data_IF_159293262565
#
_entry.id   IF_159293262565
#
_cell.length_a   1.000
_cell.length_b   1.000
_cell.length_c   1.000
_cell.angle_alpha   90.00
_cell.angle_beta   90.00
_cell.angle_gamma   90.00
#
_symmetry.space_group_name_H-M   'P 1'
#
loop_
_entity.id
_entity.type
_entity.pdbx_description
1 polymer ?
#
# COMPACT_ATOMS: atom_id res chain seq x y z
N UNK A 1 -17.90 -28.08 -4.08
CA UNK A 1 -18.50 -26.69 -3.99
C UNK A 1 -18.51 -25.90 -2.35
N UNK A 2 -17.33 -25.79 -1.72
CA UNK A 2 -17.50 -25.00 -0.24
C UNK A 2 -17.70 -23.79 -0.44
N UNK A 3 -18.92 -22.84 -0.77
CA UNK A 3 -18.80 -21.73 -0.19
C UNK A 3 -18.10 -21.14 0.60
N UNK A 4 -16.71 -20.53 0.47
CA UNK A 4 -15.98 -19.62 1.07
C UNK A 4 -16.59 -18.55 1.65
N UNK A 5 -17.75 -18.30 2.60
CA UNK A 5 -18.13 -17.10 3.22
C UNK A 5 -16.63 -15.92 3.42
N UNK A 6 -17.08 -14.79 2.76
CA UNK A 6 -15.71 -14.45 2.77
C UNK A 6 -15.40 -13.59 3.99
N UNK A 7 -14.69 -13.33 5.23
CA UNK A 7 -15.21 -13.32 6.37
C UNK A 7 -14.88 -11.46 5.92
N UNK A 8 -15.91 -10.69 6.35
CA UNK A 8 -15.56 -9.01 6.12
C UNK A 8 -14.98 -8.71 7.17
N UNK A 9 -14.03 -8.13 6.54
CA UNK A 9 -12.71 -7.07 7.71
C UNK A 9 -13.53 -6.58 8.08
N UNK A 10 -13.24 -6.91 9.88
CA UNK A 10 -13.98 -5.94 11.06
C UNK A 10 -13.56 -4.06 10.15
N UNK A 11 -15.14 -3.95 9.93
CA UNK A 11 -15.04 -2.75 9.50
C UNK A 11 -14.82 -1.87 10.57
N UNK A 12 -13.74 -1.60 11.49
CA UNK A 12 -13.62 -0.52 12.38
C UNK A 12 -15.00 0.56 12.15
N UNK A 13 -15.39 1.28 13.61
CA UNK A 13 -16.36 2.53 13.21
C UNK A 13 -15.52 3.34 13.17
N UNK A 14 -16.55 4.45 12.08
CA UNK A 14 -15.55 6.02 11.80
C UNK A 14 -15.58 6.47 13.05
N UNK A 15 -13.64 6.96 12.71
CA UNK A 15 -13.11 7.82 13.69
C UNK A 15 -12.75 9.44 12.93
N UNK A 16 -12.26 10.02 13.16
CA UNK A 16 -11.82 11.48 13.30
C UNK A 16 -10.58 12.19 14.48
N UNK A 17 -9.56 12.81 13.81
CA UNK A 17 -8.70 13.27 14.47
C UNK A 17 -8.98 14.96 14.10
N UNK A 18 -8.34 15.81 14.71
CA UNK A 18 -8.36 18.03 14.39
C UNK A 18 -7.03 17.76 13.29
N UNK A 19 -6.29 16.51 13.38
CA UNK A 19 -5.28 17.19 12.77
C UNK A 19 -4.64 16.07 11.56
N UNK A 20 -4.03 16.63 10.37
CA UNK A 20 -3.60 15.19 9.22
C UNK A 20 -2.17 14.43 9.94
N UNK A 21 -1.89 13.57 9.71
CA UNK A 21 -1.11 12.52 10.27
C UNK A 21 -0.07 12.97 9.57
N UNK A 22 1.04 12.71 10.31
CA UNK A 22 2.38 12.65 9.68
C UNK A 22 2.36 11.31 9.30
N UNK A 23 3.73 11.23 8.27
CA UNK A 23 4.14 9.70 7.44
C UNK A 23 4.48 8.81 8.60
N UNK A 24 5.14 8.86 9.78
CA UNK A 24 5.56 8.12 10.71
C UNK A 24 4.09 7.90 11.49
N UNK A 25 3.47 8.23 11.56
CA UNK A 25 1.91 7.99 12.28
C UNK A 25 1.14 7.26 11.33
N UNK A 26 1.12 7.80 9.62
CA UNK A 26 0.13 7.04 8.63
C UNK A 26 0.73 5.47 8.77
N UNK A 27 2.58 5.58 8.38
CA UNK A 27 3.02 4.15 8.17
C UNK A 27 2.72 3.51 9.71
N UNK A 28 2.72 3.24 10.63
CA UNK A 28 1.73 3.10 11.74
C UNK A 28 0.76 2.44 12.08
N UNK A 29 -0.19 3.31 11.55
CA UNK A 29 -1.62 2.75 11.03
C UNK A 29 -1.80 1.63 10.23
N UNK A 30 -0.62 1.56 9.27
CA UNK A 30 -1.06 0.28 8.33
C UNK A 30 0.40 -0.46 8.61
N UNK A 31 0.90 -0.49 9.70
CA UNK A 31 1.68 -1.58 10.33
C UNK A 31 0.49 -2.27 10.98
N UNK A 32 -0.21 -1.41 11.83
CA UNK A 32 -1.44 -2.09 12.81
C UNK A 32 -2.34 -2.89 11.97
N UNK A 33 -2.31 -2.60 10.59
CA UNK A 33 -3.63 -3.36 10.37
C UNK A 33 -3.56 -4.34 8.98
N UNK A 34 -1.86 -4.43 9.20
CA UNK A 34 -1.79 -5.53 8.49
C UNK A 34 -1.58 -7.00 9.31
N UNK A 35 -2.55 -7.75 8.97
CA UNK A 35 -2.68 -9.27 10.01
C UNK A 35 -1.83 -10.33 10.42
N UNK A 36 -1.70 -10.04 12.08
CA UNK A 36 -0.82 -11.27 12.31
C UNK A 36 0.00 -12.22 11.22
N UNK A 37 0.95 -12.81 11.13
CA UNK A 37 1.35 -14.21 10.30
C UNK A 37 1.60 -13.65 8.57
N UNK A 38 1.26 -12.40 8.04
CA UNK A 38 0.77 -11.77 7.62
C UNK A 38 2.16 -11.90 5.97
N UNK A 39 2.53 -12.70 5.03
CA UNK A 39 3.77 -12.06 3.94
C UNK A 39 3.39 -10.96 3.63
N UNK A 40 4.38 -9.88 3.42
CA UNK A 40 3.92 -8.35 3.00
C UNK A 40 4.80 -8.16 2.45
N UNK A 41 4.83 -7.45 1.06
CA UNK A 41 5.71 -6.43 0.06
C UNK A 41 5.57 -5.04 0.18
N UNK A 42 6.75 -4.09 0.85
CA UNK A 42 6.40 -2.86 0.92
C UNK A 42 7.36 -2.22 -0.47
N UNK A 43 6.64 -1.48 -0.99
CA UNK A 43 6.94 -0.63 -1.94
C UNK A 43 7.71 0.63 -2.17
N UNK A 44 8.78 0.78 -2.63
CA UNK A 44 10.38 1.27 -2.42
C UNK A 44 9.24 2.83 -1.98
N UNK A 45 10.36 3.65 -1.29
CA UNK A 45 9.43 5.44 -0.84
C UNK A 45 8.86 5.32 0.77
N UNK A 46 7.96 6.10 0.41
CA UNK A 46 7.35 5.81 1.54
C UNK A 46 6.74 4.60 2.65
N UNK A 47 6.37 3.25 1.80
CA UNK A 47 5.80 2.40 1.83
C UNK A 47 6.79 1.64 2.95
N UNK A 48 8.17 1.43 2.35
CA UNK A 48 8.98 1.03 3.60
C UNK A 48 9.39 1.34 4.99
N UNK A 49 8.66 2.51 5.38
CA UNK A 49 9.15 3.08 6.27
C UNK A 49 7.75 2.42 7.51
N UNK A 50 7.00 1.52 7.11
CA UNK A 50 6.08 0.73 7.08
C UNK A 50 6.68 -0.55 8.30
N UNK A 51 8.10 -1.18 7.73
CA UNK A 51 8.58 -1.90 8.33
C UNK A 51 8.91 -1.89 9.50
N UNK A 52 9.36 -0.11 10.44
CA UNK A 52 9.87 0.37 11.08
C UNK A 52 9.06 0.08 12.52
N UNK A 53 7.67 0.13 12.09
CA UNK A 53 6.52 0.07 13.17
C UNK A 53 5.71 -1.48 12.85
N UNK A 54 6.23 -2.53 12.12
CA UNK A 54 5.99 -3.61 12.84
C UNK A 54 6.31 -4.71 13.82
N UNK A 55 5.29 -4.81 14.56
CA UNK A 55 5.04 -5.37 15.82
C UNK A 55 5.65 -6.87 16.17
N UNK A 56 7.33 -7.26 16.57
CA UNK A 56 7.57 -8.50 16.40
C UNK A 56 6.74 -9.67 16.73
N UNK A 57 5.54 -9.30 17.95
CA UNK A 57 4.29 -10.10 18.21
C UNK A 57 3.47 -10.50 17.49
N UNK A 58 3.29 -9.69 15.83
CA UNK A 58 2.55 -10.04 14.56
C UNK A 58 3.35 -10.86 13.78
N UNK A 59 4.39 -11.13 13.42
CA UNK A 59 5.23 -12.17 12.98
C UNK A 59 5.43 -11.41 11.43
N UNK A 60 4.85 -10.50 11.15
CA UNK A 60 4.84 -10.07 9.64
C UNK A 60 6.40 -11.01 8.86
N UNK A 61 6.42 -11.44 8.21
CA UNK A 61 7.33 -11.55 7.01
C UNK A 61 7.70 -11.25 5.87
N UNK A 62 8.60 -10.32 5.68
CA UNK A 62 8.72 -9.20 4.53
C UNK A 62 9.82 -9.77 3.35
N UNK A 63 8.83 -9.58 2.07
CA UNK A 63 9.03 -10.44 0.77
C UNK A 63 10.14 -9.40 0.45
N UNK A 64 10.79 -8.98 -0.44
CA UNK A 64 11.91 -8.37 -1.36
C UNK A 64 11.47 -9.28 -2.84
N UNK A 65 11.33 -8.05 -4.09
CA UNK A 65 11.13 -8.61 -5.42
C UNK A 65 12.63 -9.17 -5.90
N UNK A 66 13.88 -8.76 -5.55
CA UNK A 66 14.95 -9.76 -5.99
C UNK A 66 15.16 -10.96 -5.25
N UNK A 67 14.11 -11.03 -4.44
CA UNK A 67 14.59 -12.63 -4.44
C UNK A 67 15.15 -13.18 -2.57
N UNK A 68 14.36 -12.78 -1.60
CA UNK A 68 14.74 -12.82 -0.76
C UNK A 68 13.14 -13.06 0.45
N UNK A 69 13.18 -13.34 1.11
CA UNK A 69 12.01 -13.39 2.20
C UNK A 69 12.56 -13.36 3.42
N UNK A 70 11.98 -12.70 4.62
CA UNK A 70 12.17 -12.98 5.95
C UNK A 70 13.59 -11.82 5.95
N UNK A 71 13.96 -10.73 5.38
CA UNK A 71 14.93 -10.06 5.70
C UNK A 71 14.26 -8.70 7.03
N UNK A 72 15.31 -8.70 7.32
CA UNK A 72 15.12 -7.63 8.47
C UNK A 72 15.53 -6.03 8.71
N UNK A 73 16.30 -5.30 9.54
CA UNK A 73 16.68 -3.87 9.54
C UNK A 73 17.22 -3.54 8.58
N UNK A 74 17.33 -2.45 8.35
CA UNK A 74 19.17 -2.34 7.35
C UNK A 74 20.10 -2.36 8.13
N UNK A 75 21.10 -2.67 7.68
CA UNK A 75 21.94 -3.17 7.85
C UNK A 75 23.26 -2.31 8.24
N UNK A 76 23.63 -1.73 9.01
CA UNK A 76 25.29 -0.82 9.60
C UNK A 76 26.38 -1.27 10.10
N UNK A 77 26.96 -0.24 9.80
CA UNK A 77 28.42 -0.82 9.93
C UNK A 77 28.83 -2.33 9.66
N UNK A 78 29.22 -2.89 10.64
CA UNK A 78 30.18 -4.29 9.97
C UNK A 78 29.07 -5.46 9.70
N UNK A 79 27.76 -5.51 9.85
CA UNK A 79 26.88 -5.79 8.62
C UNK A 79 26.58 -5.70 7.64
N UNK A 80 27.03 -4.85 7.27
CA UNK A 80 26.51 -4.20 5.54
C UNK A 80 27.38 -5.24 4.96
N UNK A 81 26.64 -5.94 3.92
CA UNK A 81 26.48 -7.18 2.92
C UNK A 81 25.99 -6.62 1.54
N UNK A 82 26.71 -5.99 0.63
CA UNK A 82 26.42 -5.68 -0.32
C UNK A 82 25.57 -6.56 -1.08
N UNK A 83 25.49 -8.15 -1.43
CA UNK A 83 24.62 -8.91 -2.00
C UNK A 83 23.73 -8.62 -0.93
N UNK A 84 23.57 -8.47 -0.22
CA UNK A 84 21.96 -8.50 1.03
C UNK A 84 21.87 -7.44 0.55
N UNK A 85 20.78 -7.33 -0.40
CA UNK A 85 19.63 -5.68 -0.45
C UNK A 85 18.23 -5.74 -0.55
N UNK A 86 17.58 -4.88 -0.04
CA UNK A 86 15.86 -4.86 -0.64
C UNK A 86 15.84 -4.43 -2.18
N UNK A 87 15.14 -4.51 -2.83
CA UNK A 87 14.52 -3.78 -3.87
C UNK A 87 14.90 -2.03 -3.96
N UNK A 88 15.06 -1.73 -2.69
CA UNK A 88 14.82 -0.42 -2.89
C UNK A 88 16.95 -0.06 -2.54
N UNK A 89 17.73 -1.06 -2.90
CA UNK A 89 19.23 -1.35 -2.55
C UNK A 89 19.78 -0.89 -1.37
N UNK A 90 19.18 -1.16 0.11
CA UNK A 90 19.88 -0.53 1.10
C UNK A 90 19.78 -2.07 1.12
N UNK A 91 21.00 -1.87 2.06
CA UNK A 91 21.78 -3.35 2.90
C UNK A 91 20.65 -3.48 4.08
N UNK A 92 20.09 -4.87 3.94
CA UNK A 92 19.37 -5.16 5.05
C UNK A 92 19.93 -6.97 5.93
N UNK A 93 19.40 -7.19 7.30
CA UNK A 93 20.04 -8.33 7.78
C UNK A 93 18.79 -9.40 7.49
N UNK A 94 19.56 -10.65 8.03
CA UNK A 94 18.45 -11.68 7.68
C UNK A 94 17.99 -11.94 9.10
N UNK A 95 16.74 -12.52 8.82
CA UNK A 95 15.70 -12.60 10.29
C UNK A 95 15.82 -14.36 10.19
N UNK A 96 15.81 -15.11 11.33
CA UNK A 96 15.61 -16.71 11.42
C UNK A 96 14.58 -16.78 10.79
N UNK A 97 14.78 -17.79 10.01
CA UNK A 97 13.94 -18.83 8.75
C UNK A 97 13.92 -17.99 7.47
N UNK A 98 14.94 -16.78 6.92
CA UNK A 98 15.34 -16.07 5.43
C UNK A 98 15.35 -16.98 5.00
N UNK A 99 14.71 -16.83 3.28
CA UNK A 99 14.84 -17.83 2.39
C UNK A 99 15.32 -16.94 1.04
N UNK A 100 16.67 -17.74 0.22
CA UNK A 100 16.97 -16.72 -1.12
C UNK A 100 16.22 -17.86 -2.20
N UNK A 101 15.78 -16.95 -3.12
CA UNK A 101 15.20 -17.38 -4.33
C UNK A 101 15.55 -17.15 -5.37
N UNK A 102 15.33 -16.94 -6.59
CA UNK A 102 16.00 -16.73 -7.81
C UNK A 102 14.72 -15.50 -8.58
N UNK A 103 14.70 -13.98 -9.14
CA UNK A 103 14.16 -13.28 -9.45
C UNK A 103 12.44 -14.55 -10.19
N UNK A 104 12.61 -15.26 -11.09
CA UNK A 104 11.33 -15.89 -11.52
C UNK A 104 10.61 -16.85 -10.37
N UNK A 105 11.28 -17.16 -9.50
CA UNK A 105 10.57 -17.41 -8.32
C UNK A 105 9.52 -17.11 -7.21
N UNK A 106 10.37 -15.25 -7.17
CA UNK A 106 10.00 -14.36 -6.45
C UNK A 106 8.74 -13.36 -7.45
N UNK A 107 8.75 -13.58 -8.66
CA UNK A 107 7.50 -13.46 -9.48
C UNK A 107 6.26 -14.34 -9.65
N UNK A 108 6.78 -15.50 -9.14
CA UNK A 108 5.61 -16.66 -9.65
C UNK A 108 4.88 -16.28 -8.29
N UNK A 109 5.65 -16.03 -7.19
CA UNK A 109 4.84 -16.09 -5.19
C UNK A 109 4.19 -14.35 -5.70
N UNK A 110 4.58 -13.74 -6.03
CA UNK A 110 3.95 -12.32 -6.15
C UNK A 110 2.56 -12.44 -7.11
N UNK A 111 3.04 -13.40 -8.11
CA UNK A 111 1.71 -13.19 -9.49
C UNK A 111 0.86 -14.70 -8.76
N UNK A 112 1.30 -15.05 -8.26
CA UNK A 112 0.63 -16.41 -7.76
C UNK A 112 -0.84 -15.96 -6.63
N UNK A 113 -0.73 -15.30 -6.15
CA UNK A 113 -0.91 -14.64 -4.79
C UNK A 113 -0.76 -15.06 -3.46
N UNK A 114 0.20 -15.01 -3.28
CA UNK A 114 1.10 -15.58 -2.15
C UNK A 114 1.29 -14.56 -1.33
N UNK A 115 1.05 -13.31 -1.57
CA UNK A 115 1.32 -12.33 -0.46
C UNK A 115 0.29 -11.86 -0.16
N UNK A 116 0.16 -11.65 1.25
CA UNK A 116 -1.03 -11.26 1.84
C UNK A 116 -1.35 -9.65 1.55
N UNK A 117 -0.52 -9.37 1.51
CA UNK A 117 -0.51 -7.66 1.56
C UNK A 117 0.57 -6.94 0.21
N UNK A 118 0.62 -5.74 -0.15
CA UNK A 118 1.34 -5.22 -0.02
C UNK A 118 1.17 -3.30 -0.46
N UNK A 119 2.30 -2.75 -0.29
CA UNK A 119 2.12 -1.20 0.10
C UNK A 119 2.34 -0.80 -0.81
N UNK A 120 1.91 0.24 -1.31
CA UNK A 120 2.39 0.62 -2.88
C UNK A 120 2.31 2.40 -2.49
N UNK A 121 3.32 2.91 -3.17
CA UNK A 121 2.73 4.62 -3.55
C UNK A 121 1.99 4.94 -4.59
N UNK A 122 1.19 6.15 -4.82
CA UNK A 122 0.39 6.33 -5.87
C UNK A 122 0.49 7.62 -6.11
N UNK A 123 1.11 8.02 -7.52
CA UNK A 123 0.19 9.64 -8.04
C UNK A 123 -1.18 9.70 -7.83
N UNK A 124 -2.49 8.56 -8.60
CA UNK A 124 -3.71 8.90 -8.63
C UNK A 124 -4.33 7.47 -7.75
N UNK A 125 -5.10 7.32 -7.36
CA UNK A 125 -6.20 5.95 -7.35
C UNK A 125 -7.37 6.33 -7.70
N UNK A 126 -8.55 5.50 -8.36
CA UNK A 126 -9.49 5.65 -9.00
C UNK A 126 -10.51 5.20 -7.56
N UNK A 127 -11.74 5.71 -7.43
CA UNK A 127 -12.65 5.18 -6.55
C UNK A 127 -13.12 3.62 -6.72
N UNK A 128 -13.24 2.91 -7.62
CA UNK A 128 -13.02 1.89 -8.27
C UNK A 128 -11.45 0.91 -7.88
N UNK A 129 -10.77 1.80 -7.31
CA UNK A 129 -9.62 0.95 -7.29
C UNK A 129 -8.28 0.67 -7.96
N UNK A 130 -8.67 1.29 -9.31
CA UNK A 130 -6.99 1.34 -10.63
C UNK A 130 -6.33 2.61 -9.54
N UNK A 131 -4.74 2.07 -10.26
CA UNK A 131 -3.45 2.62 -9.49
C UNK A 131 -2.91 3.25 -10.38
N UNK A 132 -2.58 4.13 -10.44
CA UNK A 132 -1.53 4.68 -11.10
C UNK A 132 -0.12 5.19 -10.47
N UNK A 133 0.98 4.84 -10.82
CA UNK A 133 2.07 5.27 -9.74
C UNK A 133 3.27 4.95 -10.96
N UNK A 134 3.49 4.74 -11.99
CA UNK A 134 4.96 4.11 -13.03
C UNK A 134 4.97 5.58 -13.52
N UNK A 135 4.09 6.02 -13.83
CA UNK A 135 4.06 7.45 -15.28
C UNK A 135 3.19 8.84 -14.74
N UNK A 136 3.67 9.50 -15.29
CA UNK A 136 2.59 11.22 -15.26
C UNK A 136 2.19 11.31 -17.20
N UNK A 137 2.87 9.97 -17.76
CA UNK A 137 2.59 10.64 -19.38
C UNK A 137 2.92 11.63 -20.18
N UNK A 138 3.74 12.11 -19.04
CA UNK A 138 4.74 13.23 -19.60
C UNK A 138 5.42 12.31 -21.03
N UNK A 139 5.59 12.79 -22.58
CA UNK A 139 6.42 12.58 -23.51
C UNK A 139 7.70 12.61 -23.16
N UNK A 140 8.75 11.53 -23.54
CA UNK A 140 10.10 11.28 -23.16
C UNK A 140 10.55 10.35 -21.75
N UNK A 141 9.69 10.64 -20.93
CA UNK A 141 9.65 9.92 -19.19
C UNK A 141 10.15 8.54 -19.50
N UNK A 142 11.46 8.16 -18.65
CA UNK A 142 11.49 6.74 -19.16
C UNK A 142 10.82 5.83 -17.99
N UNK A 143 10.08 4.77 -18.53
CA UNK A 143 9.42 4.13 -17.99
C UNK A 143 9.62 3.42 -16.28
N UNK A 144 9.31 3.54 -15.49
CA UNK A 144 10.25 3.02 -14.21
C UNK A 144 8.79 2.30 -13.35
N UNK A 145 7.91 1.23 -14.27
CA UNK A 145 7.20 0.18 -13.28
C UNK A 145 7.70 -0.62 -12.61
N UNK A 146 8.93 -1.09 -12.72
CA UNK A 146 9.81 -2.16 -11.92
C UNK A 146 8.91 -3.64 -11.19
N UNK A 147 8.76 -4.42 -9.96
CA UNK A 147 7.42 -4.71 -10.00
C UNK A 147 6.45 -4.36 -9.70
N UNK A 148 5.93 -3.25 -9.86
CA UNK A 148 4.74 -2.56 -9.24
C UNK A 148 3.54 -3.70 -10.05
N UNK A 149 3.29 -3.49 -11.50
CA UNK A 149 2.66 -4.17 -11.86
C UNK A 149 1.73 -5.23 -11.65
N UNK A 150 2.84 -6.24 -11.17
CA UNK A 150 2.78 -7.48 -10.48
C UNK A 150 2.63 -7.80 -9.39
N UNK A 151 2.78 -6.82 -8.52
CA UNK A 151 2.33 -6.56 -6.81
C UNK A 151 0.94 -6.46 -6.68
N UNK A 152 0.68 -5.45 -7.69
CA UNK A 152 -0.81 -4.39 -7.88
C UNK A 152 -1.77 -5.72 -8.07
N UNK A 153 -1.31 -6.60 -8.79
CA UNK A 153 -2.37 -7.83 -9.42
C UNK A 153 -2.00 -8.91 -8.80
N UNK A 154 -1.19 -9.14 -8.09
CA UNK A 154 -0.59 -10.62 -7.32
C UNK A 154 -1.10 -10.60 -6.10
N UNK A 155 -0.79 -9.63 -4.99
CA UNK A 155 -1.41 -9.78 -4.00
C UNK A 155 -2.53 -9.79 -4.14
N UNK A 156 -2.72 -10.75 -2.53
CA UNK A 156 -4.51 -10.58 -2.40
C UNK A 156 -5.25 -9.24 -1.83
N UNK A 157 -4.05 -8.50 -0.66
CA UNK A 157 -4.57 -7.13 -0.75
C UNK A 157 -3.45 -6.10 -1.13
N UNK A 158 -3.85 -4.96 -1.80
CA UNK A 158 -3.48 -3.87 -1.89
C UNK A 158 -3.47 -2.83 -1.17
N UNK A 159 -2.45 -2.41 -0.32
CA UNK A 159 -2.79 -1.07 0.27
C UNK A 159 -1.95 0.41 -0.69
N UNK A 160 -2.42 1.12 -0.48
CA UNK A 160 -1.89 2.71 -1.37
C UNK A 160 -1.66 3.70 -0.24
N UNK A 161 -0.17 3.66 0.58
CA UNK A 161 0.42 5.01 1.03
C UNK A 161 0.52 6.16 0.02
N UNK A 162 -0.47 7.42 0.61
CA UNK A 162 0.05 8.50 -0.25
C UNK A 162 -0.55 9.70 0.53
N UNK A 163 -0.39 11.27 0.49
CA UNK A 163 -0.64 12.38 0.19
C UNK A 163 -1.92 12.16 -0.32
N UNK A 164 -3.33 12.39 0.08
CA UNK A 164 -4.36 12.86 -0.76
C UNK A 164 -5.26 13.95 -1.64
N UNK A 165 -3.93 14.76 -1.23
CA UNK A 165 -3.68 16.23 -2.50
C UNK A 165 -2.46 15.94 -2.80
N UNK A 166 -1.85 16.85 -3.90
CA UNK A 166 -0.86 17.76 -3.95
C UNK A 166 -0.67 18.91 -3.38
N UNK A 167 0.70 19.10 -3.29
CA UNK A 167 1.47 20.32 -2.98
C UNK A 167 0.06 21.24 -3.01
N UNK A 168 0.20 21.31 -4.25
CA UNK A 168 -0.82 22.70 -5.07
C UNK A 168 -2.38 22.42 -4.78
N UNK A 169 -2.71 21.22 -4.21
CA UNK A 169 -4.31 21.19 -3.55
C UNK A 169 -5.16 20.16 -4.71
N UNK A 170 -4.09 19.87 -5.66
CA UNK A 170 -4.93 18.87 -6.55
C UNK A 170 -5.35 17.90 -5.84
N UNK A 171 -6.04 16.97 -5.86
CA UNK A 171 -6.83 15.69 -5.69
C UNK A 171 -5.74 14.60 -6.49
N UNK A 172 -5.92 13.32 -5.31
CA UNK A 172 -5.09 12.35 -5.97
C UNK A 172 -5.61 11.07 -5.87
N UNK A 173 -6.97 11.33 -5.58
CA UNK A 173 -8.02 10.11 -5.51
C UNK A 173 -8.98 10.62 -6.15
N UNK A 174 -9.10 10.06 -7.44
CA UNK A 174 -10.08 9.85 -8.38
C UNK A 174 -11.33 9.48 -9.01
N UNK A 175 -12.51 10.15 -9.63
CA UNK A 175 -13.38 9.16 -10.06
C UNK A 175 -13.21 8.16 -11.19
N UNK A 176 -12.07 8.98 -11.93
CA UNK A 176 -11.64 7.79 -12.80
C UNK A 176 -9.80 8.40 -12.77
N UNK A 177 -8.74 7.59 -13.11
CA UNK A 177 -7.23 8.19 -13.46
C UNK A 177 -7.20 8.54 -14.75
N UNK A 178 -5.89 9.52 -14.45
CA UNK A 178 -5.90 10.51 -15.67
C UNK A 178 -4.96 10.09 -16.18
N UNK A 179 -3.58 9.24 -15.34
CA UNK A 179 -2.71 9.23 -15.19
C UNK A 179 -2.55 7.55 -16.12
N UNK A 180 -1.68 7.04 -16.72
CA UNK A 180 -1.36 5.66 -17.31
C UNK A 180 -1.59 4.84 -15.91
N UNK A 181 -2.41 4.07 -16.21
CA UNK A 181 -2.82 3.03 -14.85
C UNK A 181 -1.57 2.08 -14.98
N UNK A 182 -1.29 1.14 -13.29
CA UNK A 182 -0.29 0.09 -13.39
C UNK A 182 -1.40 -1.08 -12.98
N UNK A 183 -2.36 -1.02 -12.41
CA UNK A 183 -3.58 -2.28 -12.19
C UNK A 183 -5.02 -1.47 -11.93
N UNK A 184 -5.72 -2.39 -12.73
CA UNK A 184 -7.48 -1.77 -12.44
C UNK A 184 -7.93 -2.75 -11.26
N UNK A 185 -8.53 -1.59 -10.56
CA UNK A 185 -9.15 -2.58 -10.05
C UNK A 185 -8.80 -2.70 -8.46
N UNK A 186 -7.35 -2.84 -8.40
CA UNK A 186 -6.72 -3.68 -7.52
C UNK A 186 -6.54 -3.08 -5.82
N UNK A 187 -6.58 -1.45 -5.76
CA UNK A 187 -6.26 -0.77 -4.50
C UNK A 187 -7.81 -1.00 -3.80
N UNK A 188 -7.22 -2.15 -2.24
CA UNK A 188 -8.49 -1.85 -1.77
C UNK A 188 -8.45 -0.83 -0.49
N UNK A 189 -7.60 -0.57 -0.50
CA UNK A 189 -7.57 1.07 1.21
C UNK A 189 -6.26 1.73 0.44
N UNK A 190 -6.75 2.98 0.83
CA UNK A 190 -5.94 4.10 1.04
C UNK A 190 -5.78 5.01 2.24
N UNK A 191 -4.00 4.42 2.51
CA UNK A 191 -3.85 5.27 3.64
C UNK A 191 -3.41 7.06 3.28
N UNK A 192 -4.03 7.91 3.48
CA UNK A 192 -3.24 9.09 3.25
C UNK A 192 -3.55 10.05 5.07
N UNK A 193 -2.72 10.81 4.63
CA UNK A 193 -2.35 12.06 5.59
C UNK A 193 -3.74 12.99 6.15
N UNK A 194 -4.62 12.48 5.08
CA UNK A 194 -6.08 13.02 5.61
C UNK A 194 -7.07 11.98 5.78
N UNK A 195 -7.35 10.85 5.38
CA UNK A 195 -7.83 9.95 5.47
C UNK A 195 -7.32 8.25 5.74
N UNK A 196 -8.48 7.52 5.83
CA UNK A 196 -7.93 6.05 5.09
C UNK A 196 -9.58 5.89 4.97
N UNK A 197 -9.60 5.00 3.70
CA UNK A 197 -10.40 5.33 2.98
C UNK A 197 -9.99 3.69 2.27
N UNK A 198 -11.70 3.00 2.34
CA UNK A 198 -11.98 1.64 1.56
C UNK A 198 -12.34 1.68 0.59
N UNK A 199 -11.79 1.18 -0.06
CA UNK A 199 -12.64 0.83 -1.74
C UNK A 199 -12.82 -0.23 -1.84
N UNK A 200 -13.84 -0.20 -2.83
CA UNK A 200 -14.62 -1.77 -3.53
C UNK A 200 -15.35 -1.84 -4.80
N UNK A 201 -15.45 -2.74 -5.71
CA UNK A 201 -15.67 -2.32 -7.24
C UNK A 201 -17.01 -1.71 -7.75
N UNK A 202 -17.86 -1.16 -6.65
CA UNK A 202 -19.38 -0.64 -6.97
C UNK A 202 -18.64 1.21 -6.66
N UNK A 203 -17.49 1.83 -6.66
CA UNK A 203 -17.19 2.65 -6.76
C UNK A 203 -17.31 3.89 -5.26
N UNK A 204 -18.39 3.37 -4.39
CA UNK A 204 -18.37 4.01 -2.93
C UNK A 204 -17.35 3.90 -2.05
N UNK A 205 -16.64 5.05 -1.87
CA UNK A 205 -15.67 5.00 -1.01
C UNK A 205 -16.02 5.41 0.20
N UNK A 206 -15.95 3.94 1.64
CA UNK A 206 -16.25 3.88 2.58
C UNK A 206 -15.03 4.51 3.72
N UNK A 207 -15.34 5.86 4.23
CA UNK A 207 -14.53 6.68 4.67
C UNK A 207 -14.66 5.80 6.35
N UNK A 208 -13.35 5.38 6.86
CA UNK A 208 -13.22 4.80 8.18
C UNK A 208 -12.44 5.80 9.23
N UNK A 209 -11.24 6.75 8.63
CA UNK A 209 -11.01 8.01 9.24
C UNK A 209 -10.49 9.14 8.32
N UNK A 210 -10.28 9.89 9.28
CA UNK A 210 -10.44 11.35 8.75
C UNK A 210 -9.35 12.00 9.51
N UNK A 211 -8.02 13.36 9.31
CA UNK A 211 -7.22 13.79 9.59
C UNK A 211 -7.24 15.05 9.35
N UNK A 212 -7.90 15.90 9.66
CA UNK A 212 -7.64 17.32 10.49
C UNK A 212 -8.60 17.70 8.82
N UNK A 213 -10.35 16.91 8.43
CA UNK A 213 -10.51 17.31 7.18
C UNK A 213 -11.74 16.70 7.62
N UNK A 214 -13.25 17.93 7.39
CA UNK A 214 -14.35 17.21 7.48
C UNK A 214 -15.29 16.04 6.59
N UNK A 215 -15.90 15.80 7.23
CA UNK A 215 -16.61 14.82 5.78
C UNK A 215 -16.93 15.47 4.43
N UNK A 216 -17.78 16.55 4.80
CA UNK A 216 -17.94 17.96 3.88
C UNK A 216 -17.35 18.34 3.27
N UNK A 217 -16.20 18.79 3.94
CA UNK A 217 -14.96 19.33 2.97
C UNK A 217 -14.20 18.30 2.30
N UNK A 218 -14.39 16.84 2.62
CA UNK A 218 -13.74 15.61 1.69
C UNK A 218 -14.89 15.14 0.59
N UNK A 219 -15.90 15.44 0.62
CA UNK A 219 -17.49 15.60 -0.31
C UNK A 219 -17.14 16.51 -1.35
N UNK A 220 -16.87 17.79 -1.35
CA UNK A 220 -16.69 19.28 -1.68
C UNK A 220 -15.85 19.13 -2.65
N UNK A 221 -14.43 18.65 -2.05
CA UNK A 221 -13.35 18.44 -2.65
C UNK A 221 -12.85 17.37 -3.79
N UNK A 222 -14.20 16.25 -3.75
CA UNK A 222 -13.86 15.44 -4.28
C UNK A 222 -15.44 15.58 -5.25
N UNK A 223 -16.26 16.01 -5.38
CA UNK A 223 -17.92 16.05 -6.37
C UNK A 223 -17.87 14.69 -6.90
N UNK A 224 -17.31 14.70 -7.54
CA UNK A 224 -17.69 12.91 -8.66
C UNK A 224 -17.26 11.85 -7.88
N UNK A 225 -16.69 11.76 -6.53
CA UNK A 225 -16.78 10.87 -5.78
C UNK A 225 -17.60 10.18 -4.64
N UNK A 226 -18.57 9.09 -4.49
CA UNK A 226 -19.37 9.00 -4.02
C UNK A 226 -18.88 8.45 -2.15
N UNK A 227 -19.05 8.84 -1.42
CA UNK A 227 -18.17 8.20 -0.02
C UNK A 227 -19.49 8.21 0.85
N UNK A 228 -19.55 7.49 1.94
CA UNK A 228 -19.86 6.81 2.88
C UNK A 228 -18.97 6.66 4.20
N UNK A 229 -19.54 6.77 5.97
CA UNK A 229 -18.80 6.51 6.68
C UNK A 229 -18.66 5.22 6.90
N UNK A 230 -17.45 4.70 7.53
CA UNK A 230 -17.74 3.53 8.08
C UNK A 230 -18.91 3.06 8.93
N UNK A 231 -19.66 1.94 8.97
CA UNK A 231 -20.59 1.59 9.69
C UNK A 231 -21.85 2.55 9.85
N UNK A 232 -21.99 3.51 8.85
CA UNK A 232 -23.32 3.77 8.78
C UNK A 232 -24.39 3.52 8.07
#
# INVERSE_FOLDING_TARGET
MSEQTTETADVQAFRSTDAPLTQDELARVIADDIAPGSFVNLGIGQPTTVSNYLSPEKKVTLHTENGMLGFGPQATGDQVDEDLINAGKIPVTELPGASYFHHADSFAMMRGGHLDVCVLGAYQVSATGDLANWSTGKPGAIPAVGGAMDLAIGAKDTYVMMDLFTKKGDRKLMAECTFPLTGVGCVSRIYSDKAVLLLDPSGVVTVRELHGLTFEELQDKHPDVRFEKAGA
#
